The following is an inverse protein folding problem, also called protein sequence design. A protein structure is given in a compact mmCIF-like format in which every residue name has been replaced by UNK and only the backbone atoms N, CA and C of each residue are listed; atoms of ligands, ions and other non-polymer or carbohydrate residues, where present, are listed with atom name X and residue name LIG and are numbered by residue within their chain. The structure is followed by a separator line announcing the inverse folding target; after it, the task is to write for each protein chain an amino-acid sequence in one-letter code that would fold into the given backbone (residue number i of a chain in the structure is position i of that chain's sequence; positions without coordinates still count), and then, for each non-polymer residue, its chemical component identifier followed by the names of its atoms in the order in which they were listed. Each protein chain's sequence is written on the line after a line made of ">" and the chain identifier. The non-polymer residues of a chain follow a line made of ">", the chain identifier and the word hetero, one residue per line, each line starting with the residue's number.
data_IF_836757391769
#
_entry.id   IF_836757391769
#
_cell.length_a   1.000
_cell.length_b   1.000
_cell.length_c   1.000
_cell.angle_alpha   90.00
_cell.angle_beta   90.00
_cell.angle_gamma   90.00
#
_symmetry.space_group_name_H-M   'P 1'
#
loop_
_entity.id
_entity.type
_entity.pdbx_description
1 polymer ?
#
# COMPACT_ATOMS: atom_id res chain seq x y z
N UNK A 1 9.78 13.39 10.50
CA UNK A 1 8.50 13.20 10.04
C UNK A 1 8.44 12.46 11.30
N UNK A 2 6.77 12.39 11.50
CA UNK A 2 6.76 11.43 12.59
C UNK A 2 5.18 10.06 12.70
N UNK A 3 5.70 8.83 12.49
CA UNK A 3 4.62 7.94 12.36
C UNK A 3 3.82 7.73 13.60
N UNK A 4 2.21 7.60 13.65
CA UNK A 4 1.24 7.15 14.09
C UNK A 4 0.21 6.14 14.07
N UNK A 5 0.88 4.90 15.14
CA UNK A 5 -0.14 3.41 15.07
C UNK A 5 -1.44 4.10 15.56
N UNK A 6 -2.47 3.66 14.46
CA UNK A 6 -4.14 3.88 14.14
C UNK A 6 -4.34 2.71 14.10
N UNK A 7 -4.10 1.84 14.05
CA UNK A 7 -4.72 0.69 14.27
C UNK A 7 -3.57 -0.41 14.21
N UNK A 8 -3.44 -1.70 15.27
CA UNK A 8 -2.33 -2.62 15.54
C UNK A 8 -3.02 -4.04 16.49
N UNK A 9 -2.42 -4.77 16.27
CA UNK A 9 -2.76 -6.41 17.49
C UNK A 9 -1.44 -5.66 18.12
N UNK A 10 -0.27 -5.46 18.23
CA UNK A 10 0.93 -5.67 18.74
C UNK A 10 1.40 -4.80 19.22
N UNK A 11 1.55 -3.33 18.60
CA UNK A 11 1.27 -1.54 19.25
C UNK A 11 0.20 -1.49 20.10
N UNK A 12 0.49 -0.30 20.70
CA UNK A 12 -0.14 0.41 21.39
C UNK A 12 -0.37 1.55 20.48
N UNK A 13 -2.12 1.29 19.94
CA UNK A 13 -2.48 2.87 19.37
C UNK A 13 -2.31 4.12 19.88
N UNK A 14 -1.74 5.12 19.01
CA UNK A 14 -1.09 6.02 19.12
C UNK A 14 0.70 6.17 19.57
N UNK A 15 0.82 4.93 19.51
CA UNK A 15 2.80 5.17 19.46
C UNK A 15 2.59 6.29 18.28
N UNK A 16 3.53 7.33 18.72
CA UNK A 16 4.79 7.86 18.14
C UNK A 16 6.10 7.56 17.81
N UNK A 17 6.42 7.53 16.32
CA UNK A 17 7.85 7.09 15.96
C UNK A 17 8.17 8.59 14.87
N UNK A 18 8.95 8.65 15.74
CA UNK A 18 9.93 9.70 15.25
C UNK A 18 11.31 9.55 14.27
N UNK A 19 11.35 10.03 13.28
CA UNK A 19 12.45 9.84 12.20
C UNK A 19 12.71 11.16 11.66
N UNK A 20 13.79 11.49 11.50
CA UNK A 20 14.52 12.53 11.43
C UNK A 20 15.48 12.58 10.15
N UNK A 21 16.33 13.41 9.65
CA UNK A 21 17.12 13.24 8.11
C UNK A 21 18.17 12.45 8.62
N UNK A 22 18.10 11.94 9.46
CA UNK A 22 19.33 10.86 9.98
C UNK A 22 18.75 9.27 10.43
N UNK A 23 17.85 9.25 9.72
CA UNK A 23 16.72 7.80 10.90
C UNK A 23 15.65 8.28 11.88
N UNK A 24 16.08 6.62 12.58
CA UNK A 24 15.20 7.04 13.66
C UNK A 24 15.87 7.39 14.77
N UNK A 25 14.94 8.30 15.62
CA UNK A 25 15.53 9.96 16.45
C UNK A 25 15.90 8.84 17.91
N UNK A 26 14.55 7.74 18.17
CA UNK A 26 15.17 7.36 19.52
C UNK A 26 15.18 5.78 19.79
N UNK A 27 15.86 5.25 20.28
CA UNK A 27 15.56 3.24 20.62
C UNK A 27 16.47 2.89 19.02
N UNK A 28 16.39 2.82 18.10
CA UNK A 28 17.41 2.44 17.47
C UNK A 28 18.28 1.36 17.78
N UNK A 29 17.77 0.20 17.52
CA UNK A 29 18.99 -1.04 17.44
C UNK A 29 19.89 -0.84 16.39
N UNK A 30 19.61 -0.57 15.27
CA UNK A 30 21.18 -0.36 14.52
C UNK A 30 21.62 0.49 14.55
N UNK A 31 21.39 1.55 15.54
CA UNK A 31 21.94 2.59 16.02
C UNK A 31 23.37 3.11 14.69
N UNK A 32 22.64 3.34 13.77
CA UNK A 32 22.99 4.30 12.25
C UNK A 32 22.44 5.85 11.95
N UNK A 33 23.30 6.48 11.73
CA UNK A 33 22.58 7.95 11.15
C UNK A 33 22.84 7.71 9.80
N UNK A 34 22.41 6.99 8.97
CA UNK A 34 22.31 7.27 7.48
C UNK A 34 21.31 7.79 6.47
N UNK A 35 20.34 8.34 7.30
CA UNK A 35 19.07 8.39 6.81
C UNK A 35 18.14 7.55 5.98
N UNK A 36 18.35 6.03 7.35
CA UNK A 36 17.54 5.15 6.63
C UNK A 36 16.87 5.03 7.90
N UNK A 37 15.56 3.74 8.15
CA UNK A 37 14.31 3.46 9.16
C UNK A 37 14.50 2.15 8.49
N UNK A 38 14.88 0.95 9.16
CA UNK A 38 13.78 -0.19 8.83
C UNK A 38 13.32 -0.29 9.97
N UNK A 39 11.85 -0.88 9.10
CA UNK A 39 11.34 -1.85 9.85
C UNK A 39 11.24 -3.45 9.89
N UNK A 40 10.62 -3.84 11.06
CA UNK A 40 10.66 -5.67 10.58
C UNK A 40 10.58 -6.31 11.65
N UNK A 41 10.37 -7.49 11.16
CA UNK A 41 10.19 -8.41 12.86
C UNK A 41 12.16 -9.31 12.78
N UNK A 42 12.29 -9.57 13.63
CA UNK A 42 13.28 -10.65 14.48
C UNK A 42 12.77 -12.09 14.59
N UNK A 43 12.43 -13.54 13.80
CA UNK A 43 11.87 -14.30 14.20
C UNK A 43 12.34 -14.85 15.33
N UNK A 44 11.68 -15.55 16.16
CA UNK A 44 12.34 -16.00 17.23
C UNK A 44 13.03 -17.46 16.78
N UNK A 45 14.03 -17.18 16.82
CA UNK A 45 14.89 -18.43 16.40
C UNK A 45 15.11 -19.07 17.65
N UNK A 46 14.50 -20.43 17.59
CA UNK A 46 14.65 -21.90 18.62
C UNK A 46 15.77 -22.74 18.40
N UNK A 47 16.46 -22.39 17.90
CA UNK A 47 17.95 -22.96 17.39
C UNK A 47 18.49 -21.90 17.12
N UNK A 48 19.76 -22.33 17.83
CA UNK A 48 21.04 -21.24 18.27
C UNK A 48 22.15 -21.70 17.27
N UNK A 49 21.84 -21.56 16.36
CA UNK A 49 23.09 -21.19 15.12
C UNK A 49 22.96 -19.59 14.39
N UNK A 50 23.78 -18.85 15.26
CA UNK A 50 23.80 -17.58 14.90
C UNK A 50 24.61 -16.97 14.08
N UNK A 51 25.32 -18.05 13.31
CA UNK A 51 26.46 -17.31 12.58
C UNK A 51 26.22 -17.23 11.07
N UNK A 52 25.22 -16.74 10.37
CA UNK A 52 25.22 -16.45 9.29
C UNK A 52 23.69 -15.53 8.77
N UNK A 53 23.23 -14.53 10.11
CA UNK A 53 22.22 -13.86 10.09
C UNK A 53 22.10 -12.80 9.98
N UNK A 54 23.61 -12.03 10.15
CA UNK A 54 24.83 -10.66 10.80
C UNK A 54 23.45 -9.64 9.78
N UNK A 55 23.61 -9.75 8.22
CA UNK A 55 23.54 -8.38 7.84
C UNK A 55 22.22 -7.97 7.14
N UNK A 56 21.16 -9.45 7.12
CA UNK A 56 20.14 -9.01 6.52
C UNK A 56 18.80 -8.89 7.61
N UNK A 57 19.29 -8.87 9.03
CA UNK A 57 18.69 -8.63 10.56
C UNK A 57 18.35 -7.15 11.07
N UNK A 58 19.95 -6.71 10.33
CA UNK A 58 20.10 -5.10 10.85
C UNK A 58 18.40 -4.21 10.83
N UNK A 59 17.62 -4.25 12.04
CA UNK A 59 16.21 -3.38 12.46
C UNK A 59 16.74 -2.48 13.09
N UNK A 60 15.95 -0.77 12.89
CA UNK A 60 15.65 0.22 13.30
C UNK A 60 14.70 0.45 14.51
N UNK A 61 13.75 -0.49 14.13
CA UNK A 61 12.59 -0.20 14.87
C UNK A 61 12.02 -2.11 15.01
N UNK A 62 11.82 -2.68 15.87
CA UNK A 62 10.83 -4.22 15.61
C UNK A 62 9.36 -3.77 15.71
N UNK A 63 8.91 -4.31 14.97
CA UNK A 63 7.32 -4.59 14.72
C UNK A 63 7.33 -6.08 15.57
N UNK A 64 6.35 -5.92 16.70
CA UNK A 64 6.11 -7.09 17.20
C UNK A 64 4.78 -7.80 16.46
N UNK A 65 5.16 -9.37 16.16
CA UNK A 65 4.36 -10.27 15.29
C UNK A 65 3.99 -11.34 15.88
N UNK A 66 3.21 -11.75 16.49
CA UNK A 66 2.78 -13.22 16.50
C UNK A 66 2.50 -14.00 15.43
N UNK A 67 3.34 -14.80 15.34
CA UNK A 67 3.32 -15.87 14.09
C UNK A 67 3.62 -15.37 12.74
N UNK A 68 4.61 -14.80 12.64
CA UNK A 68 5.42 -14.10 10.76
C UNK A 68 6.27 -15.30 10.55
N UNK A 69 5.99 -15.99 9.78
CA UNK A 69 6.59 -17.39 8.93
C UNK A 69 7.84 -16.55 8.06
N UNK A 70 7.95 -15.28 7.71
CA UNK A 70 8.63 -15.04 6.72
C UNK A 70 9.32 -13.62 7.76
N UNK A 71 10.48 -13.78 9.02
CA UNK A 71 10.78 -12.58 9.72
C UNK A 71 12.11 -11.83 8.28
N UNK A 72 12.39 -10.67 9.28
CA UNK A 72 13.23 -9.73 7.96
C UNK A 72 12.65 -8.26 7.86
N UNK A 73 13.49 -7.85 7.42
CA UNK A 73 13.08 -6.02 6.88
C UNK A 73 11.56 -6.08 6.07
N UNK A 74 10.98 -5.35 6.74
CA UNK A 74 9.41 -5.42 5.66
C UNK A 74 9.80 -4.07 4.97
N UNK A 75 9.97 -3.13 5.50
CA UNK A 75 9.66 -1.83 4.56
C UNK A 75 10.82 -0.98 5.42
N UNK A 76 11.45 0.13 4.62
CA UNK A 76 11.91 1.09 5.25
C UNK A 76 11.61 1.91 4.48
N UNK A 77 11.96 3.53 5.39
CA UNK A 77 11.49 5.08 5.17
C UNK A 77 12.62 5.68 5.17
N UNK A 78 13.33 6.27 4.08
CA UNK A 78 14.38 6.50 3.98
C UNK A 78 14.30 8.28 3.30
N UNK A 79 15.06 9.51 3.94
CA UNK A 79 15.21 10.55 4.04
C UNK A 79 15.85 10.74 2.92
N UNK A 80 15.82 11.68 1.87
CA UNK A 80 16.69 12.23 0.54
C UNK A 80 17.10 13.21 0.40
N UNK A 81 17.99 13.54 1.28
CA UNK A 81 18.63 14.58 1.40
C UNK A 81 18.66 16.12 0.10
N UNK A 82 19.01 15.70 -1.62
CA UNK A 82 18.67 16.30 -2.45
C UNK A 82 17.00 17.05 -2.94
N UNK A 83 15.86 16.23 -2.42
CA UNK A 83 14.95 16.28 -2.69
C UNK A 83 13.95 17.17 -1.10
N UNK A 84 14.40 16.71 -0.20
CA UNK A 84 14.22 17.36 1.11
C UNK A 84 12.60 15.93 1.38
N UNK A 85 12.95 14.97 0.64
CA UNK A 85 11.42 14.30 0.96
C UNK A 85 12.15 12.82 1.58
N UNK A 86 10.70 11.91 2.26
CA UNK A 86 10.76 10.98 2.81
C UNK A 86 10.25 10.02 2.00
N UNK A 87 10.85 8.98 1.75
CA UNK A 87 10.55 7.81 0.86
C UNK A 87 10.08 6.84 1.81
N UNK A 88 8.77 5.75 1.39
CA UNK A 88 8.55 4.57 1.57
C UNK A 88 8.81 3.85 0.74
N UNK A 89 9.39 2.49 0.87
CA UNK A 89 9.60 1.34 0.33
C UNK A 89 9.19 0.24 0.92
N UNK A 90 8.79 -0.54 0.33
CA UNK A 90 8.29 -2.41 0.60
C UNK A 90 9.70 -3.01 0.32
N UNK A 91 10.06 -3.73 1.28
CA UNK A 91 10.68 -4.93 1.38
C UNK A 91 10.83 -6.65 0.91
N UNK A 92 9.93 -6.93 0.72
CA UNK A 92 9.52 -7.86 -0.19
C UNK A 92 9.24 -8.79 1.11
N UNK A 93 9.31 -8.86 2.08
CA UNK A 93 8.94 -9.54 3.59
C UNK A 93 7.79 -9.23 4.15
N UNK A 94 7.30 -10.09 4.84
CA UNK A 94 5.56 -10.38 5.68
C UNK A 94 4.77 -10.12 4.44
N UNK A 95 3.80 -9.57 5.28
CA UNK A 95 2.79 -9.71 4.08
C UNK A 95 2.49 -8.10 3.32
N UNK A 96 3.30 -7.84 2.74
CA UNK A 96 3.05 -6.79 2.42
C UNK A 96 3.45 -5.55 2.75
N UNK A 97 3.61 -4.16 2.35
CA UNK A 97 3.22 -3.02 2.85
C UNK A 97 2.60 -1.88 1.84
N UNK A 98 1.62 -1.74 1.68
CA UNK A 98 0.20 -0.73 1.33
C UNK A 98 -0.42 0.45 1.92
N UNK A 99 -0.43 0.86 0.63
CA UNK A 99 -1.03 2.19 0.82
C UNK A 99 -2.11 2.40 0.76
N UNK A 100 -2.43 3.19 1.79
CA UNK A 100 -4.34 3.70 1.47
C UNK A 100 -4.86 4.46 0.40
N UNK A 101 -5.44 4.10 -0.58
CA UNK A 101 -6.03 5.36 -1.34
C UNK A 101 -7.31 6.14 -0.74
N UNK A 102 -6.58 7.26 -0.70
CA UNK A 102 -7.74 8.35 -0.06
C UNK A 102 -8.36 8.82 -1.37
N UNK A 103 -7.74 8.99 -2.41
CA UNK A 103 -8.89 9.66 -3.80
C UNK A 103 -8.86 8.81 -4.58
N UNK A 104 -8.08 9.34 -5.73
CA UNK A 104 -7.52 8.38 -7.08
C UNK A 104 -6.23 7.99 -7.36
N UNK A 105 -5.55 7.35 -8.07
CA UNK A 105 -4.41 6.69 -8.10
C UNK A 105 -4.33 5.97 -9.66
N UNK A 106 -3.53 6.36 -10.26
CA UNK A 106 -2.94 5.29 -11.31
C UNK A 106 -2.32 4.58 -11.31
N UNK A 107 -2.84 3.54 -11.81
CA UNK A 107 -2.51 2.18 -11.63
C UNK A 107 -1.13 2.12 -12.80
N UNK A 108 -0.40 1.01 -12.20
CA UNK A 108 0.92 0.47 -13.31
C UNK A 108 0.56 -0.96 -13.46
N UNK A 109 1.59 -1.56 -14.49
CA UNK A 109 1.34 -2.74 -14.82
C UNK A 109 1.90 -3.50 -13.67
N UNK A 110 1.51 -4.61 -13.17
CA UNK A 110 1.70 -5.20 -12.13
C UNK A 110 1.75 -4.81 -10.59
N UNK A 111 0.71 -3.50 -10.96
CA UNK A 111 -0.01 -2.78 -9.58
C UNK A 111 -0.93 -4.30 -8.73
N UNK A 112 -0.52 -4.33 -7.49
CA UNK A 112 -1.19 -5.04 -6.36
C UNK A 112 -2.12 -4.41 -5.70
N UNK A 113 -3.11 -4.59 -5.65
CA UNK A 113 -4.18 -3.96 -5.25
C UNK A 113 -4.91 -5.12 -3.54
N UNK A 114 -4.78 -4.67 -2.69
CA UNK A 114 -5.28 -5.41 -1.23
C UNK A 114 -7.25 -4.87 -1.42
N UNK A 115 -8.40 -5.40 -1.00
CA UNK A 115 -9.60 -4.89 -0.71
C UNK A 115 -10.04 -6.25 0.47
N UNK A 116 -10.06 -5.83 1.95
CA UNK A 116 -10.20 -7.28 2.84
C UNK A 116 -9.16 -8.28 2.80
N UNK A 117 -9.64 -9.44 2.60
CA UNK A 117 -8.51 -10.34 2.82
C UNK A 117 -8.54 -10.72 1.07
N UNK A 118 -8.50 -10.06 -0.05
CA UNK A 118 -8.49 -10.45 -1.25
C UNK A 118 -7.45 -9.49 -2.10
N UNK A 119 -6.49 -10.35 -3.08
CA UNK A 119 -5.93 -9.42 -3.62
C UNK A 119 -5.79 -9.37 -5.21
N UNK A 120 -6.02 -8.09 -6.00
CA UNK A 120 -6.52 -8.08 -7.54
C UNK A 120 -4.64 -7.49 -8.05
N UNK A 121 -4.52 -8.42 -8.80
CA UNK A 121 -3.05 -8.31 -9.61
C UNK A 121 -3.63 -7.39 -10.86
N UNK A 122 -2.98 -6.52 -11.05
CA UNK A 122 -2.83 -5.69 -12.42
C UNK A 122 -2.05 -6.08 -13.74
N UNK A 123 -2.97 -6.09 -14.77
CA UNK A 123 -2.04 -5.98 -15.74
C UNK A 123 -2.72 -5.51 -17.04
N UNK A 124 -1.64 -4.39 -17.72
CA UNK A 124 -2.19 -4.39 -19.19
C UNK A 124 -1.74 -5.18 -20.16
N UNK A 125 -2.43 -5.26 -20.81
CA UNK A 125 -2.55 -6.06 -23.00
C UNK A 125 -2.31 -5.37 -23.39
N UNK A 126 -1.19 -5.17 -24.06
CA UNK A 126 -0.63 -4.85 -25.54
C UNK A 126 -1.26 -5.23 -26.76
N UNK A 127 -2.14 -4.17 -27.47
CA UNK A 127 -2.45 -4.87 -28.57
C UNK A 127 -1.49 -4.57 -29.97
N UNK A 128 -0.91 -4.39 -29.42
CA UNK A 128 0.58 -3.85 -31.06
C UNK A 128 1.25 -2.60 -30.46
N UNK A 129 2.55 -2.82 -29.21
CA UNK A 129 3.77 -2.01 -29.09
C UNK A 129 4.88 -2.58 -29.09
N UNK A 130 6.23 -2.06 -29.54
CA UNK A 130 7.34 -2.54 -29.16
C UNK A 130 7.64 -1.47 -27.95
N UNK A 131 6.64 -0.91 -27.15
CA UNK A 131 7.18 -0.02 -26.27
C UNK A 131 5.83 -0.63 -24.86
N UNK A 132 6.84 -0.68 -23.92
CA UNK A 132 6.30 -1.27 -22.75
C UNK A 132 5.98 -0.45 -21.92
N UNK A 133 4.39 -0.13 -22.04
CA UNK A 133 3.51 0.83 -21.69
C UNK A 133 3.14 0.41 -20.16
N UNK A 134 4.16 1.17 -19.21
CA UNK A 134 3.82 0.99 -18.06
C UNK A 134 2.84 1.54 -17.55
N UNK A 135 2.01 2.67 -17.97
CA UNK A 135 0.80 2.84 -17.64
C UNK A 135 -0.88 2.72 -18.16
N UNK A 136 -0.31 1.61 -19.20
CA UNK A 136 -1.18 0.91 -19.84
C UNK A 136 -2.04 2.21 -20.62
N UNK A 137 -1.51 3.34 -21.24
CA UNK A 137 -2.61 4.37 -22.25
C UNK A 137 -3.10 4.00 -23.22
N UNK A 138 -2.66 2.76 -23.43
CA UNK A 138 -3.49 2.13 -24.79
C UNK A 138 -3.66 0.75 -25.02
N UNK A 139 -3.77 0.29 -23.72
CA UNK A 139 -3.80 -0.97 -23.35
C UNK A 139 -4.98 -1.46 -22.45
N UNK A 140 -5.65 -2.65 -22.80
CA UNK A 140 -6.97 -3.24 -22.18
C UNK A 140 -6.32 -3.70 -20.56
N UNK A 141 -7.12 -3.79 -19.79
CA UNK A 141 -6.99 -3.53 -18.49
C UNK A 141 -7.68 -5.55 -18.33
N UNK A 142 -6.71 -5.94 -17.69
CA UNK A 142 -6.08 -7.55 -16.96
C UNK A 142 -6.44 -7.54 -15.89
N UNK A 143 -7.50 -7.93 -14.99
CA UNK A 143 -7.48 -8.06 -13.47
C UNK A 143 -7.77 -9.56 -13.26
N UNK A 144 -6.23 -10.12 -12.80
CA UNK A 144 -6.55 -11.39 -11.38
C UNK A 144 -6.56 -11.40 -10.36
N UNK A 145 -8.11 -12.28 -9.98
CA UNK A 145 -7.93 -12.08 -8.42
C UNK A 145 -7.82 -13.00 -7.88
N UNK A 146 -7.19 -12.70 -6.54
CA UNK A 146 -6.72 -14.14 -5.35
C UNK A 146 -7.68 -14.10 -4.25
N UNK A 147 -7.82 -14.79 -3.69
CA UNK A 147 -8.90 -15.02 -2.73
C UNK A 147 -7.88 -16.01 -1.82
N UNK A 148 -8.21 -16.50 -0.39
CA UNK A 148 -8.11 -17.53 0.12
C UNK A 148 -8.68 -18.62 -0.06
N UNK A 149 -9.38 -18.50 -1.00
CA UNK A 149 -10.14 -20.17 -1.22
C UNK A 149 -9.89 -20.77 -2.58
N UNK A 150 -8.62 -20.25 -3.10
CA UNK A 150 -7.73 -20.90 -4.50
C UNK A 150 -8.79 -20.52 -5.68
N UNK A 151 -10.24 -20.00 -5.71
CA UNK A 151 -11.13 -19.84 -6.90
C UNK A 151 -10.41 -18.10 -7.59
N UNK A 152 -9.08 -18.68 -8.14
CA UNK A 152 -8.51 -17.19 -8.74
C UNK A 152 -9.32 -17.29 -10.24
N UNK A 153 -9.70 -15.94 -10.21
CA UNK A 153 -10.64 -15.63 -11.54
C UNK A 153 -10.09 -14.43 -12.04
N UNK A 154 -9.98 -14.53 -13.60
CA UNK A 154 -9.89 -13.56 -14.73
C UNK A 154 -10.57 -12.39 -14.78
N UNK A 155 -10.87 -11.28 -14.89
CA UNK A 155 -11.74 -10.42 -15.52
C UNK A 155 -10.54 -9.48 -16.76
N UNK A 156 -11.23 -8.88 -18.26
CA UNK A 156 -10.44 -8.12 -19.19
C UNK A 156 -11.62 -7.20 -19.59
N UNK A 157 -11.19 -5.77 -19.19
CA UNK A 157 -11.82 -4.60 -19.93
C UNK A 157 -11.16 -3.78 -20.68
N UNK A 158 -12.03 -3.63 -21.67
CA UNK A 158 -11.27 -2.79 -22.77
C UNK A 158 -11.21 -1.61 -22.51
N UNK A 159 -10.51 -1.25 -22.68
CA UNK A 159 -9.94 0.68 -22.61
C UNK A 159 -11.42 1.10 -23.53
N UNK A 160 -12.00 1.19 -24.76
CA UNK A 160 -13.17 1.86 -25.23
C UNK A 160 -14.05 1.58 -24.23
N UNK A 161 -14.24 0.91 -23.52
CA UNK A 161 -15.48 0.87 -22.47
C UNK A 161 -15.18 2.00 -21.40
N UNK A 162 -15.87 3.27 -21.69
CA UNK A 162 -15.97 4.80 -21.04
C UNK A 162 -16.71 4.00 -19.82
N UNK A 163 -17.73 3.01 -19.02
CA UNK A 163 -18.01 2.53 -18.41
C UNK A 163 -16.87 2.32 -16.93
N UNK A 164 -17.26 3.07 -15.89
CA UNK A 164 -16.52 2.50 -14.64
C UNK A 164 -17.06 1.24 -14.34
N UNK A 165 -15.96 0.45 -13.98
CA UNK A 165 -15.52 -1.02 -13.42
C UNK A 165 -15.59 -0.81 -12.08
N UNK A 166 -17.09 -1.61 -11.21
CA UNK A 166 -17.43 -1.48 -10.04
C UNK A 166 -16.53 -2.90 -9.64
N UNK A 167 -16.12 -3.11 -8.15
CA UNK A 167 -15.57 -4.05 -7.33
C UNK A 167 -16.16 -3.70 -5.89
N UNK A 168 -16.79 -4.88 -5.45
CA UNK A 168 -17.14 -4.65 -4.48
C UNK A 168 -17.83 -6.00 -3.88
N UNK A 169 -18.46 -6.03 -2.74
CA UNK A 169 -19.13 -7.19 -1.87
C UNK A 169 -20.43 -8.18 -3.54
N UNK A 170 -20.21 -8.99 -3.28
CA UNK A 170 -21.46 -10.10 -4.56
C UNK A 170 -22.27 -9.79 -3.71
N UNK A 171 -23.69 -10.03 -4.58
CA UNK A 171 -24.96 -9.60 -4.96
C UNK A 171 -25.30 -8.19 -4.96
N UNK A 172 -24.21 -7.32 -5.53
CA UNK A 172 -24.49 -5.86 -5.57
C UNK A 172 -24.74 -5.09 -7.16
N UNK A 173 -24.67 -6.34 -7.75
CA UNK A 173 -24.06 -5.87 -10.02
C UNK A 173 -23.24 -5.10 -10.04
N UNK A 174 -22.20 -5.37 -9.01
CA UNK A 174 -20.63 -5.29 -9.22
C UNK A 174 -20.16 -5.81 -10.76
N UNK A 175 -19.26 -5.29 -11.61
CA UNK A 175 -18.31 -6.12 -12.74
C UNK A 175 -17.56 -6.92 -11.82
N UNK A 176 -17.19 -6.92 -10.58
CA UNK A 176 -15.81 -7.72 -10.36
C UNK A 176 -16.74 -7.85 -8.81
N UNK A 177 -17.24 -9.13 -8.57
CA UNK A 177 -18.29 -9.55 -7.17
C UNK A 177 -17.22 -10.10 -6.30
N UNK A 178 -16.81 -9.99 -5.03
CA UNK A 178 -16.04 -10.32 -4.42
C UNK A 178 -17.00 -11.32 -2.97
N UNK A 179 -17.17 -12.37 -2.58
CA UNK A 179 -17.59 -12.70 -1.97
C UNK A 179 -17.02 -12.66 -0.30
N UNK A 180 -16.58 -11.44 0.05
CA UNK A 180 -16.30 -11.38 1.55
C UNK A 180 -16.85 -10.36 1.91
N UNK A 181 -17.73 -10.78 3.65
CA UNK A 181 -18.08 -9.40 4.62
C UNK A 181 -17.38 -8.22 4.64
N UNK A 182 -16.50 -8.63 4.46
CA UNK A 182 -15.80 -7.10 5.04
C UNK A 182 -15.41 -6.13 4.33
N UNK A 183 -15.91 -6.70 2.49
CA UNK A 183 -15.31 -5.59 1.19
C UNK A 183 -17.22 -5.26 1.55
N UNK A 184 -17.19 -3.79 1.17
CA UNK A 184 -17.85 -2.48 0.93
C UNK A 184 -19.02 -3.06 -0.29
N UNK A 185 -20.62 -2.72 -0.42
CA UNK A 185 -21.08 -2.69 -1.58
C UNK A 185 -20.65 -2.56 -2.76
N UNK A 186 -19.99 -1.15 -2.65
CA UNK A 186 -18.97 -0.78 -3.80
C UNK A 186 -18.09 -0.78 -3.02
N UNK A 187 -16.41 -1.35 -3.42
CA UNK A 187 -15.00 -1.07 -2.56
C UNK A 187 -14.22 -0.10 -3.27
N UNK A 188 -14.00 -0.17 -4.21
CA UNK A 188 -13.59 0.71 -5.35
C UNK A 188 -13.61 0.47 -6.82
N UNK A 189 -13.47 1.62 -7.60
CA UNK A 189 -13.93 2.06 -9.31
C UNK A 189 -12.57 1.63 -9.91
N UNK A 190 -12.84 1.41 -10.89
CA UNK A 190 -11.53 1.78 -11.90
C UNK A 190 -12.30 2.11 -12.93
N UNK A 191 -11.55 3.04 -13.57
CA UNK A 191 -11.65 3.81 -14.64
C UNK A 191 -10.60 4.04 -16.06
N UNK A 192 -10.98 3.94 -16.68
CA UNK A 192 -10.00 4.43 -18.34
C UNK A 192 -9.94 6.26 -18.33
N UNK A 193 -8.81 6.84 -18.47
CA UNK A 193 -8.47 8.30 -18.76
C UNK A 193 -7.33 8.37 -19.95
N UNK A 194 -7.88 8.24 -20.93
CA UNK A 194 -7.35 8.98 -22.31
C UNK A 194 -6.20 9.78 -22.32
N UNK A 195 -5.83 10.59 -21.21
CA UNK A 195 -4.37 11.21 -20.88
C UNK A 195 -3.65 10.79 -19.97
N UNK A 196 -4.34 9.60 -19.02
CA UNK A 196 -2.79 9.19 -17.80
C UNK A 196 -3.59 7.59 -17.77
N UNK A 197 -4.24 6.58 -18.90
CA UNK A 197 -4.57 5.20 -18.42
C UNK A 197 -5.72 4.72 -17.82
N UNK A 198 -5.29 3.71 -17.01
CA UNK A 198 -6.01 3.33 -15.86
C UNK A 198 -6.02 3.87 -14.67
N UNK A 199 -7.12 4.47 -14.03
CA UNK A 199 -7.19 4.76 -12.69
C UNK A 199 -8.04 4.25 -11.72
N UNK A 200 -7.97 3.92 -10.28
CA UNK A 200 -8.57 3.40 -9.36
C UNK A 200 -8.64 4.41 -8.37
N UNK A 201 -9.79 4.03 -7.59
CA UNK A 201 -10.75 5.68 -7.00
C UNK A 201 -11.70 4.29 -5.80
N UNK A 202 -11.04 4.77 -4.45
CA UNK A 202 -11.68 4.20 -3.02
C UNK A 202 -13.12 4.91 -3.00
N UNK A 203 -13.68 3.44 -2.75
CA UNK A 203 -15.16 3.99 -2.51
C UNK A 203 -16.60 4.23 -3.99
N UNK A 204 -16.92 4.69 -3.94
CA UNK A 204 -17.86 5.33 -4.84
C UNK A 204 -18.31 6.90 -5.09
N UNK A 205 -18.91 7.51 -6.41
CA UNK A 205 -19.79 8.59 -6.28
C UNK A 205 -21.27 8.33 -6.53
N UNK A 206 -22.12 9.57 -5.56
CA UNK A 206 -23.30 9.21 -6.10
C UNK A 206 -23.57 10.74 -6.35
N UNK A 207 -24.60 10.80 -7.27
CA UNK A 207 -24.84 12.37 -7.55
C UNK A 207 -26.48 12.07 -7.20
N UNK A 208 -26.21 13.84 -6.42
CA UNK A 208 -27.68 13.52 -5.40
C UNK A 208 -28.73 14.56 -6.42
N UNK A 209 -30.22 14.17 -5.78
CA UNK A 209 -31.08 15.11 -6.26
C UNK A 209 -30.74 16.45 -6.76
N UNK A 210 -29.53 17.65 -6.18
CA UNK A 210 -29.52 18.44 -6.48
C UNK A 210 -28.41 18.88 -7.44
N UNK A 211 -27.60 17.31 -7.73
CA UNK A 211 -26.56 17.59 -8.65
C UNK A 211 -25.10 17.60 -8.17
N UNK A 212 -25.27 17.49 -6.98
CA UNK A 212 -23.87 17.35 -6.21
C UNK A 212 -23.41 16.21 -6.19
N UNK A 213 -22.07 16.49 -6.16
CA UNK A 213 -21.56 14.85 -5.80
C UNK A 213 -21.13 14.29 -4.59
N UNK A 214 -21.68 13.54 -4.03
CA UNK A 214 -21.34 12.89 -2.54
C UNK A 214 -20.51 11.75 -2.95
N UNK A 215 -19.38 11.75 -1.85
CA UNK A 215 -18.59 10.56 -1.87
C UNK A 215 -18.79 9.62 -1.16
N UNK A 216 -18.62 8.10 -1.46
CA UNK A 216 -18.88 7.31 0.16
C UNK A 216 -17.43 6.55 -0.61
N UNK A 217 -16.99 6.67 0.79
CA UNK A 217 -15.47 5.81 0.67
C UNK A 217 -16.10 4.52 1.17
N UNK A 218 -15.05 3.58 1.01
CA UNK A 218 -15.50 2.11 1.34
C UNK A 218 -14.75 1.94 2.82
N UNK A 219 -15.87 1.11 3.53
CA UNK A 219 -15.39 0.68 5.54
C UNK A 219 -13.93 0.35 5.36
N UNK A 220 -13.52 -0.48 4.50
CA UNK A 220 -11.89 -0.93 5.18
C UNK A 220 -10.74 -0.35 4.40
N UNK A 221 -11.48 0.96 3.36
CA UNK A 221 -10.19 1.05 2.21
C UNK A 221 -10.27 0.13 1.30
N UNK A 222 -9.15 0.76 0.55
CA UNK A 222 -8.70 -0.06 -0.76
C UNK A 222 -7.23 0.34 -1.09
N UNK A 223 -6.37 -0.55 -1.08
CA UNK A 223 -4.96 -0.33 -0.72
C UNK A 223 -4.43 -0.74 -1.68
N UNK A 224 -3.07 -0.50 -1.98
CA UNK A 224 -2.00 -0.65 -3.33
C UNK A 224 -0.90 -1.11 -2.25
N UNK A 225 -0.27 -1.95 -3.07
CA UNK A 225 1.21 -2.33 -2.47
C UNK A 225 2.58 -1.24 -3.14
N UNK A 226 3.26 -1.17 -2.44
CA UNK A 226 4.24 -0.18 -2.18
C UNK A 226 5.39 -0.48 -2.95
N UNK A 227 5.57 -1.19 -4.12
CA UNK A 227 6.22 -1.46 -4.83
C UNK A 227 7.45 -0.75 -5.45
N UNK A 228 7.14 0.30 -5.65
CA UNK A 228 8.40 1.78 -6.32
C UNK A 228 8.78 2.26 -4.79
N UNK A 229 9.41 3.24 -5.03
CA UNK A 229 10.09 4.16 -3.92
C UNK A 229 8.66 5.06 -4.26
N UNK A 230 7.82 5.71 -2.58
CA UNK A 230 6.92 6.27 -2.71
C UNK A 230 7.35 7.26 -1.53
N UNK A 231 7.14 8.74 -2.03
CA UNK A 231 6.80 9.86 -1.89
C UNK A 231 5.80 9.79 -0.28
N UNK A 232 6.16 9.90 0.96
CA UNK A 232 5.69 10.31 2.01
C UNK A 232 5.07 11.65 1.83
N UNK A 233 3.67 11.66 1.78
CA UNK A 233 2.85 13.24 2.23
C UNK A 233 2.27 13.13 3.36
N UNK A 234 2.34 14.24 3.78
CA UNK A 234 1.33 14.53 5.38
C UNK A 234 -0.04 13.87 5.01
N UNK A 235 -0.76 13.13 6.29
CA UNK A 235 -1.20 12.33 6.91
C UNK A 235 -1.90 11.29 5.54
N UNK A 236 -0.71 11.01 5.03
CA UNK A 236 -0.59 9.52 4.15
C UNK A 236 -0.73 8.30 5.25
N UNK A 237 -1.61 7.24 5.10
CA UNK A 237 -2.31 6.06 5.88
C UNK A 237 -1.24 5.16 4.84
N UNK A 238 -0.47 3.90 5.64
CA UNK A 238 0.08 2.97 5.25
C UNK A 238 0.07 1.48 6.22
N UNK A 239 -0.28 0.64 5.31
CA UNK A 239 -0.25 -0.69 6.48
C UNK A 239 0.49 -1.29 6.10
N UNK A 240 1.39 -2.16 6.86
CA UNK A 240 2.55 -3.55 6.62
C UNK A 240 2.23 -4.49 7.93
N UNK A 241 1.73 -5.74 7.15
CA UNK A 241 1.73 -6.51 7.89
C UNK A 241 0.22 -5.69 8.83
N UNK A 242 0.05 -6.18 9.93
CA UNK A 242 -1.16 -5.80 11.15
C UNK A 242 -1.07 -4.69 11.32
N UNK A 243 -0.50 -3.97 11.06
CA UNK A 243 -0.20 -2.94 11.43
C UNK A 243 -0.52 -1.41 10.78
N UNK A 244 -1.39 -0.08 11.32
CA UNK A 244 -1.90 0.32 10.04
C UNK A 244 -1.09 1.84 10.84
N UNK A 245 -0.41 2.50 10.10
CA UNK A 245 0.30 3.71 10.48
C UNK A 245 0.08 5.20 9.37
N UNK A 246 -0.25 6.13 10.30
CA UNK A 246 -0.65 7.32 9.71
C UNK A 246 0.70 8.54 10.17
N UNK A 247 0.78 9.23 8.70
CA UNK A 247 2.06 10.01 8.61
C UNK A 247 2.00 11.56 8.87
N UNK A 248 2.80 12.27 9.54
CA UNK A 248 2.86 13.67 9.73
C UNK A 248 3.78 13.97 9.58
N UNK A 249 4.22 15.16 8.60
CA UNK A 249 5.52 15.85 8.14
C UNK A 249 5.42 17.22 9.32
N UNK A 250 6.02 16.75 10.26
CA UNK A 250 6.52 18.13 11.03
C UNK A 250 6.56 19.17 10.11
N UNK A 251 6.27 20.10 9.68
CA UNK A 251 7.24 21.52 9.29
C UNK A 251 7.40 22.23 10.70
N UNK A 252 9.08 22.84 10.18
CA UNK A 252 9.76 23.12 11.32
C UNK A 252 10.51 22.94 12.13
N UNK A 253 11.12 21.20 12.26
CA UNK A 253 12.97 21.68 12.58
C UNK A 253 13.62 22.19 11.94
N UNK A 254 13.85 23.36 12.02
CA UNK A 254 14.83 24.29 11.75
C UNK A 254 15.49 24.14 12.71
N UNK A 255 16.54 23.41 12.73
CA UNK A 255 17.73 22.99 13.90
C UNK A 255 18.55 24.29 13.39
N UNK A 256 18.10 25.37 14.86
CA UNK A 256 19.57 26.27 14.69
C UNK A 256 20.93 25.81 15.12
N UNK A 257 21.79 25.65 13.98
CA UNK A 257 23.03 25.50 14.28
C UNK A 257 23.81 26.26 14.76
#
# INVERSE_FOLDING_TARGET
>A
MQLEVIKSFSLSIGTKIKIDQFGLLEGSLRNRKDGITYFGYNGINSNNNIDNIEEENNLDYLLPIKHCDNPGRFFKIQYIKKLNEYILKHLEKGFGTFIKIEDSMYLRNKSIINIGDVYLAIFFSEKNSDKKDIYGFNCDLKIKVYNNNNNNKEYTFEKENEKDIKIGRSNFGNDIELNDNLISKINCVIRYNNIKGWMIKDGSDTILKNGEIKRNFSKNGTWILASDNIKITDKMIFKSNFNIFKCSLIQGWNYIL
#
